data_IF_467486201643
#
_entry.id   IF_467486201643
#
_cell.length_a   1.000
_cell.length_b   1.000
_cell.length_c   1.000
_cell.angle_alpha   90.00
_cell.angle_beta   90.00
_cell.angle_gamma   90.00
#
_symmetry.space_group_name_H-M   'P 1'
#
loop_
_entity.id
_entity.type
_entity.pdbx_description
1 polymer ?
#
# COMPACT_ATOMS: atom_id res chain seq x y z
N UNK A 1 13.02 -16.37 17.60
CA UNK A 1 11.57 -16.55 18.37
C UNK A 1 11.72 -17.80 19.29
N UNK A 2 12.24 -19.02 19.09
CA UNK A 2 12.20 -20.22 19.92
C UNK A 2 13.06 -20.23 21.43
N UNK A 3 13.90 -19.07 20.95
CA UNK A 3 14.92 -18.42 22.23
C UNK A 3 14.23 -17.91 23.14
N UNK A 4 13.48 -16.57 22.36
CA UNK A 4 12.48 -16.00 23.12
C UNK A 4 11.59 -16.46 23.94
N UNK A 5 11.15 -17.16 23.15
CA UNK A 5 9.86 -17.96 24.26
C UNK A 5 10.46 -18.92 25.44
N UNK A 6 11.86 -19.17 25.00
CA UNK A 6 11.95 -20.55 26.15
C UNK A 6 12.08 -19.41 27.32
N UNK A 7 12.99 -18.65 27.02
CA UNK A 7 13.98 -17.92 28.48
C UNK A 7 12.70 -17.01 28.72
N UNK A 8 11.96 -15.99 27.88
CA UNK A 8 10.95 -14.84 28.46
C UNK A 8 9.80 -14.65 28.25
N UNK A 9 9.22 -16.62 28.41
CA UNK A 9 7.89 -16.45 28.35
C UNK A 9 7.30 -16.51 30.10
N UNK A 10 7.58 -16.38 31.31
CA UNK A 10 7.23 -15.95 32.23
C UNK A 10 7.53 -14.67 32.74
N UNK A 11 8.83 -13.84 32.24
CA UNK A 11 9.24 -12.71 32.97
C UNK A 11 8.84 -11.92 32.22
N UNK A 12 7.73 -11.73 30.71
CA UNK A 12 7.90 -10.93 30.07
C UNK A 12 9.07 -10.24 29.72
N UNK A 13 8.94 -9.33 28.22
CA UNK A 13 9.96 -9.02 27.42
C UNK A 13 9.67 -7.03 27.69
N UNK A 14 10.93 -6.77 28.10
CA UNK A 14 11.21 -5.32 27.72
C UNK A 14 11.36 -4.84 26.34
N UNK A 15 11.09 -3.48 26.01
CA UNK A 15 10.96 -3.04 24.69
C UNK A 15 12.60 -3.34 23.81
N UNK A 16 13.56 -3.60 24.63
CA UNK A 16 15.02 -3.72 23.94
C UNK A 16 15.18 -5.23 23.59
N UNK A 17 14.43 -5.38 24.57
CA UNK A 17 14.93 -7.64 24.72
C UNK A 17 15.02 -7.87 23.59
N UNK A 18 14.16 -7.96 22.61
CA UNK A 18 14.89 -8.45 21.11
C UNK A 18 15.99 -8.22 20.19
N UNK A 19 16.02 -6.94 20.22
CA UNK A 19 17.13 -6.13 19.94
C UNK A 19 18.73 -6.83 20.30
N UNK A 20 18.75 -7.02 21.46
CA UNK A 20 19.72 -7.59 22.48
C UNK A 20 19.64 -8.84 21.86
N UNK A 21 18.90 -9.89 22.31
CA UNK A 21 18.67 -11.31 21.56
C UNK A 21 19.23 -11.28 20.56
N UNK A 22 19.01 -10.39 19.34
CA UNK A 22 19.91 -10.40 18.36
C UNK A 22 20.91 -10.04 17.84
N UNK A 23 21.61 -9.11 18.63
CA UNK A 23 23.01 -9.14 18.76
C UNK A 23 23.75 -9.95 19.54
N UNK A 24 23.23 -10.98 20.26
CA UNK A 24 23.66 -12.08 21.17
C UNK A 24 24.13 -12.75 20.40
N UNK A 25 22.68 -13.42 19.09
CA UNK A 25 23.00 -14.90 18.35
C UNK A 25 23.49 -14.14 17.30
N UNK A 26 23.74 -13.56 16.81
CA UNK A 26 24.39 -12.42 15.72
C UNK A 26 25.79 -11.95 16.37
N UNK A 27 25.82 -12.16 17.12
CA UNK A 27 27.66 -11.65 17.49
C UNK A 27 28.14 -10.08 16.59
N UNK A 28 26.67 -10.10 15.97
CA UNK A 28 26.85 -8.04 15.67
C UNK A 28 25.93 -7.27 15.93
N UNK A 29 26.36 -5.67 16.11
CA UNK A 29 25.41 -4.82 16.25
C UNK A 29 24.28 -4.27 15.33
N UNK A 30 23.07 -4.28 15.69
CA UNK A 30 21.69 -4.35 14.94
C UNK A 30 21.33 -3.03 15.15
N UNK A 31 21.77 -2.38 15.90
CA UNK A 31 21.27 -0.92 16.47
C UNK A 31 20.70 0.34 15.34
N UNK A 32 21.75 0.35 14.33
CA UNK A 32 20.98 0.63 12.81
C UNK A 32 19.95 0.19 12.07
N UNK A 33 19.39 -0.49 12.14
CA UNK A 33 18.66 -1.82 12.01
C UNK A 33 17.52 -1.54 12.40
N UNK A 34 17.57 -1.67 14.06
CA UNK A 34 16.33 -1.18 14.68
C UNK A 34 16.09 0.27 14.54
N UNK A 35 17.16 1.18 14.44
CA UNK A 35 16.61 2.79 14.66
C UNK A 35 16.02 3.19 12.96
N UNK A 36 16.34 2.26 12.16
CA UNK A 36 15.82 2.75 10.78
C UNK A 36 14.55 1.83 10.82
N UNK A 37 14.37 1.05 11.18
CA UNK A 37 13.14 -0.26 10.61
C UNK A 37 11.64 -0.48 12.14
N UNK A 38 12.54 0.31 12.87
CA UNK A 38 11.46 -0.03 14.14
C UNK A 38 11.37 1.33 14.80
N UNK A 39 12.25 2.15 15.39
CA UNK A 39 12.24 3.18 16.05
C UNK A 39 11.86 4.59 14.67
N UNK A 40 12.46 4.08 13.81
CA UNK A 40 12.41 5.32 12.29
C UNK A 40 11.25 5.33 11.56
N UNK A 41 11.29 6.00 10.92
CA UNK A 41 10.42 6.32 9.59
C UNK A 41 10.74 5.81 7.93
N UNK A 42 11.76 5.16 8.08
CA UNK A 42 12.51 4.15 6.99
C UNK A 42 11.42 3.56 6.01
N UNK A 43 11.38 3.40 5.42
CA UNK A 43 10.42 2.38 4.55
C UNK A 43 11.85 0.84 4.20
N UNK A 44 10.44 -0.19 4.71
CA UNK A 44 11.84 -1.06 4.46
C UNK A 44 12.08 -1.73 3.55
N UNK A 45 13.46 -1.99 3.00
CA UNK A 45 14.34 -2.61 1.89
C UNK A 45 13.18 -3.96 1.21
N UNK A 46 12.18 -4.21 1.06
CA UNK A 46 11.57 -5.32 0.61
C UNK A 46 12.04 -5.82 -0.71
N UNK A 47 12.58 -5.01 -1.59
CA UNK A 47 12.90 -5.15 -2.56
C UNK A 47 14.26 -6.24 -2.75
N UNK A 48 15.50 -5.50 -1.67
CA UNK A 48 16.47 -6.16 -1.93
C UNK A 48 16.24 -7.67 -1.01
N UNK A 49 15.69 -7.24 -0.14
CA UNK A 49 15.11 -8.54 0.74
C UNK A 49 14.85 -9.68 0.30
N UNK A 50 13.40 -9.34 -0.61
CA UNK A 50 13.06 -10.51 -1.96
C UNK A 50 14.26 -10.71 -2.73
N UNK A 51 14.75 -9.99 -3.41
CA UNK A 51 15.88 -10.63 -4.24
C UNK A 51 16.66 -11.39 -4.07
N UNK A 52 17.38 -10.95 -2.45
CA UNK A 52 18.42 -11.69 -1.99
C UNK A 52 18.00 -13.41 -1.73
N UNK A 53 16.51 -14.03 -1.73
CA UNK A 53 16.08 -14.72 -1.78
C UNK A 53 15.62 -15.72 -2.93
N UNK A 54 15.87 -14.56 -4.43
CA UNK A 54 15.56 -15.34 -5.65
C UNK A 54 13.40 -14.96 -5.62
N UNK A 55 12.93 -14.08 -4.94
CA UNK A 55 11.80 -13.34 -5.35
C UNK A 55 11.53 -11.65 -5.77
N UNK A 56 10.99 -12.21 -7.10
CA UNK A 56 11.12 -11.09 -7.59
C UNK A 56 9.82 -9.73 -6.80
N UNK A 57 9.80 -8.74 -6.60
CA UNK A 57 8.51 -7.97 -5.54
C UNK A 57 8.54 -6.58 -6.31
N UNK A 58 7.34 -6.23 -7.10
CA UNK A 58 6.44 -5.23 -7.93
C UNK A 58 6.03 -4.78 -6.88
N UNK A 59 5.26 -3.49 -7.21
CA UNK A 59 4.66 -2.51 -6.81
C UNK A 59 3.67 -1.99 -7.98
N UNK A 60 2.16 -2.55 -7.54
CA UNK A 60 1.33 -1.93 -9.31
C UNK A 60 0.28 -1.32 -8.38
N UNK A 61 -0.56 -0.60 -9.22
CA UNK A 61 -1.91 0.35 -9.07
C UNK A 61 -3.04 -0.94 -8.94
N UNK A 62 -4.25 -1.16 -7.86
CA UNK A 62 -4.80 -2.03 -8.32
C UNK A 62 -6.09 -1.73 -9.60
N UNK A 63 -6.40 -2.66 -10.09
CA UNK A 63 -7.22 -2.40 -11.45
C UNK A 63 -8.25 -2.10 -11.06
N UNK A 64 -9.06 -2.71 -10.30
CA UNK A 64 -10.97 -2.36 -9.72
C UNK A 64 -11.03 -1.83 -8.99
N UNK A 65 -10.38 -0.78 -8.64
CA UNK A 65 -10.57 0.38 -7.47
C UNK A 65 -9.96 2.26 -7.56
N UNK A 66 -9.94 2.76 -7.07
CA UNK A 66 -9.39 4.57 -7.33
C UNK A 66 -8.68 4.65 -6.04
N UNK A 67 -7.96 4.11 -5.60
CA UNK A 67 -6.60 4.10 -4.76
C UNK A 67 -5.40 4.80 -5.22
N UNK A 68 -5.08 4.81 -5.80
CA UNK A 68 -4.13 5.55 -7.52
C UNK A 68 -4.95 6.61 -7.73
N UNK A 69 -5.94 7.03 -7.58
CA UNK A 69 -6.64 8.06 -7.44
C UNK A 69 -6.84 9.01 -6.14
N UNK A 70 -6.29 8.22 -5.13
CA UNK A 70 -6.06 8.51 -3.70
C UNK A 70 -7.90 8.94 -2.72
N UNK A 71 -8.30 7.61 -3.42
CA UNK A 71 -9.85 7.61 -2.81
C UNK A 71 -10.29 5.91 -2.79
N UNK A 72 -11.07 5.36 -1.71
CA UNK A 72 -12.04 4.34 -1.84
C UNK A 72 -13.65 5.04 -1.89
N UNK A 73 -14.23 4.12 -2.74
CA UNK A 73 -15.60 4.28 -2.78
C UNK A 73 -16.60 3.21 -2.82
N UNK A 74 -17.39 3.24 -2.14
CA UNK A 74 -18.58 2.68 -1.72
C UNK A 74 -19.76 2.68 -2.26
N UNK A 75 -20.61 1.42 -3.24
CA UNK A 75 -22.00 1.83 -3.20
C UNK A 75 -22.83 1.66 -2.60
N UNK A 76 -23.60 3.07 -2.71
CA UNK A 76 -24.55 3.48 -2.00
C UNK A 76 -25.77 3.74 -3.21
N UNK A 77 -27.07 2.90 -3.15
CA UNK A 77 -27.87 2.80 -3.67
C UNK A 77 -28.15 3.24 -5.39
N UNK A 78 -26.62 2.64 -5.79
CA UNK A 78 -26.01 2.54 -7.30
C UNK A 78 -25.36 3.83 -7.35
N UNK A 79 -25.17 4.94 -6.20
CA UNK A 79 -23.94 5.70 -6.73
C UNK A 79 -23.11 5.69 -5.49
N UNK A 80 -21.64 6.45 -6.32
CA UNK A 80 -20.56 5.97 -5.56
C UNK A 80 -20.37 7.20 -5.06
N UNK A 81 -20.29 6.47 -3.05
CA UNK A 81 -19.66 7.31 -2.11
C UNK A 81 -18.25 6.99 -1.79
N UNK A 82 -17.42 8.43 -1.40
CA UNK A 82 -16.48 8.19 -0.77
C UNK A 82 -16.20 7.53 0.75
N UNK A 83 -15.09 6.71 0.77
CA UNK A 83 -15.46 6.56 1.97
C UNK A 83 -14.01 6.62 2.56
N UNK A 84 -12.83 6.67 1.91
CA UNK A 84 -11.83 7.39 2.21
C UNK A 84 -11.45 8.52 1.45
N UNK A 85 -10.13 9.36 1.71
CA UNK A 85 -9.33 10.42 1.09
C UNK A 85 -8.03 9.92 1.64
N UNK A 86 -6.95 9.41 0.83
CA UNK A 86 -5.65 9.46 1.05
C UNK A 86 -4.89 10.56 1.21
N UNK A 87 -3.65 10.69 2.23
CA UNK A 87 -3.37 11.99 2.01
C UNK A 87 -2.18 12.31 1.12
N UNK A 88 -1.65 13.30 0.48
CA UNK A 88 -1.07 13.75 -0.12
C UNK A 88 -1.33 13.32 -1.84
N UNK A 89 -3.08 12.44 -2.12
CA UNK A 89 -3.35 11.81 -3.13
C UNK A 89 -3.39 13.24 -4.23
N UNK A 90 -4.14 13.00 -5.37
CA UNK A 90 -4.81 13.73 -6.02
C UNK A 90 -6.43 14.45 -5.39
N UNK A 91 -7.35 13.44 -5.00
CA UNK A 91 -8.33 13.53 -4.89
C UNK A 91 -8.65 14.14 -3.60
N UNK A 92 -7.27 14.76 -2.75
CA UNK A 92 -6.97 15.30 -1.12
C UNK A 92 -6.86 16.93 -1.89
N UNK A 93 -5.87 16.65 -3.01
CA UNK A 93 -5.37 18.25 -3.79
C UNK A 93 -6.28 19.06 -4.44
N UNK A 94 -7.27 18.12 -4.42
CA UNK A 94 -8.73 18.72 -5.34
C UNK A 94 -10.08 18.89 -4.77
N UNK A 95 -9.88 18.83 -3.31
CA UNK A 95 -10.60 19.34 -2.18
C UNK A 95 -11.88 18.06 -2.14
N UNK A 96 -11.73 16.64 -2.78
CA UNK A 96 -12.68 15.53 -2.49
C UNK A 96 -12.77 15.19 -0.87
N UNK A 97 -13.58 15.03 -0.63
CA UNK A 97 -13.75 14.62 1.22
C UNK A 97 -14.62 13.24 0.86
N UNK A 98 -14.69 12.84 2.50
CA UNK A 98 -15.29 11.15 2.96
C UNK A 98 -16.47 11.72 2.95
N UNK A 99 -18.15 11.28 2.25
CA UNK A 99 -19.09 11.43 2.47
C UNK A 99 -19.59 12.10 0.92
N UNK A 100 -18.74 12.66 0.17
CA UNK A 100 -19.33 12.97 -1.42
C UNK A 100 -19.54 11.72 -2.42
N UNK A 101 -21.00 11.99 -2.58
CA UNK A 101 -21.35 11.25 -3.58
C UNK A 101 -20.82 11.68 -5.34
N UNK A 102 -20.45 10.77 -5.86
CA UNK A 102 -20.16 10.97 -7.31
C UNK A 102 -21.23 10.98 -8.33
N UNK A 103 -21.54 11.71 -8.96
CA UNK A 103 -22.71 11.75 -9.51
C UNK A 103 -22.56 11.69 -11.07
N UNK A 104 -21.89 12.92 -11.13
CA UNK A 104 -21.43 12.79 -12.58
C UNK A 104 -19.18 13.05 -12.69
N UNK A 105 -18.85 12.46 -14.15
CA UNK A 105 -17.66 12.87 -14.55
C UNK A 105 -18.05 13.30 -16.47
N UNK A 106 -17.31 14.56 -16.23
CA UNK A 106 -17.20 15.18 -17.23
C UNK A 106 -18.86 15.39 -17.71
N UNK A 107 -19.52 15.76 -17.03
CA UNK A 107 -20.77 16.31 -17.26
C UNK A 107 -21.71 14.77 -17.51
N UNK A 108 -21.28 14.09 -17.98
CA UNK A 108 -21.82 12.43 -18.12
C UNK A 108 -22.27 11.58 -16.44
N UNK A 109 -23.72 11.18 -16.53
CA UNK A 109 -24.25 10.66 -15.11
C UNK A 109 -23.08 9.20 -15.31
N UNK A 110 -23.02 9.29 -14.29
CA UNK A 110 -22.25 7.79 -13.68
C UNK A 110 -23.21 6.96 -12.39
N UNK A 111 -22.97 6.20 -12.64
CA UNK A 111 -23.34 4.99 -11.57
C UNK A 111 -21.98 4.23 -11.00
N UNK A 112 -22.10 3.66 -9.95
CA UNK A 112 -21.07 2.87 -9.15
C UNK A 112 -20.57 1.72 -9.77
N UNK A 113 -21.21 0.83 -10.73
CA UNK A 113 -20.75 -0.21 -11.63
C UNK A 113 -19.81 0.79 -12.42
N UNK A 114 -19.77 2.09 -12.96
CA UNK A 114 -19.14 2.63 -14.08
C UNK A 114 -18.04 3.91 -13.62
N UNK A 115 -18.06 4.16 -11.90
CA UNK A 115 -17.13 5.06 -11.82
C UNK A 115 -16.04 4.77 -11.88
N UNK A 116 -15.17 3.82 -11.66
CA UNK A 116 -13.89 3.17 -11.71
C UNK A 116 -13.44 3.20 -12.99
N UNK A 117 -14.18 3.06 -13.55
CA UNK A 117 -13.74 2.65 -15.16
C UNK A 117 -13.53 3.86 -16.13
N UNK A 118 -14.70 4.88 -15.69
CA UNK A 118 -14.81 6.15 -15.94
C UNK A 118 -13.26 7.14 -15.80
N UNK A 119 -13.37 6.71 -14.36
CA UNK A 119 -12.08 7.78 -14.00
C UNK A 119 -10.60 6.98 -14.51
N UNK A 120 -10.98 5.75 -14.49
CA UNK A 120 -9.20 5.29 -14.84
C UNK A 120 -9.04 5.59 -16.56
N UNK A 121 -10.13 5.68 -16.86
CA UNK A 121 -10.12 6.25 -18.43
C UNK A 121 -9.29 7.17 -18.90
N UNK A 122 -8.78 7.97 -18.41
CA UNK A 122 -8.07 9.24 -18.36
C UNK A 122 -6.78 9.26 -17.69
N UNK A 123 -6.08 10.25 -18.63
CA UNK A 123 -4.53 9.61 -18.43
C UNK A 123 -4.18 10.60 -17.60
N UNK A 124 -2.67 9.91 -17.00
CA UNK A 124 -2.16 10.99 -15.70
C UNK A 124 -2.14 12.97 -16.97
N UNK A 125 -2.21 13.18 -15.58
CA UNK A 125 -2.05 14.87 -16.02
C UNK A 125 -3.28 15.79 -16.53
N UNK A 126 -4.60 14.97 -16.88
CA UNK A 126 -5.65 15.27 -16.69
C UNK A 126 -6.39 15.70 -16.29
N UNK A 127 -7.42 16.70 -16.34
CA UNK A 127 -8.13 17.55 -15.35
C UNK A 127 -9.83 17.19 -15.90
N UNK A 128 -10.11 16.38 -14.56
CA UNK A 128 -11.60 15.83 -15.26
C UNK A 128 -12.74 16.52 -14.32
N UNK A 129 -13.92 16.99 -14.50
CA UNK A 129 -14.88 17.90 -13.81
C UNK A 129 -16.04 16.34 -13.02
N UNK A 130 -15.95 16.45 -11.89
CA UNK A 130 -16.34 15.55 -10.64
C UNK A 130 -18.04 16.65 -10.34
N UNK A 131 -19.17 16.12 -10.95
CA UNK A 131 -20.49 16.50 -9.99
C UNK A 131 -20.62 15.50 -8.79
N UNK A 132 -20.74 16.28 -7.86
CA UNK A 132 -20.58 15.59 -6.60
C UNK A 132 -21.79 16.07 -5.76
N UNK A 133 -22.37 15.51 -4.63
CA UNK A 133 -23.44 16.28 -3.80
C UNK A 133 -22.11 16.11 -2.30
N UNK A 134 -22.26 16.76 -1.45
CA UNK A 134 -22.54 16.83 -0.38
C UNK A 134 -23.04 17.57 0.52
N UNK A 135 -23.17 16.44 1.28
CA UNK A 135 -24.62 16.96 2.36
C UNK A 135 -25.62 17.36 1.70
N UNK A 136 -25.99 16.51 0.39
CA UNK A 136 -26.86 16.43 -0.49
C UNK A 136 -26.93 17.95 -1.34
N UNK A 137 -26.07 18.68 -1.07
CA UNK A 137 -25.63 19.78 -1.97
C UNK A 137 -24.99 19.43 -3.00
N UNK A 138 -25.43 19.80 -4.34
CA UNK A 138 -24.70 19.68 -5.97
C UNK A 138 -23.50 20.84 -5.61
N UNK A 139 -22.31 20.17 -5.72
CA UNK A 139 -20.72 20.89 -6.34
C UNK A 139 -20.42 20.44 -7.13
N UNK A 140 -19.13 20.78 -7.95
CA UNK A 140 -18.05 20.87 -9.08
C UNK A 140 -16.66 20.68 -8.40
N UNK A 141 -16.22 19.86 -8.69
CA UNK A 141 -14.63 19.76 -8.22
C UNK A 141 -13.97 19.07 -9.63
N UNK A 142 -12.61 19.49 -9.04
CA UNK A 142 -12.13 19.44 -10.51
C UNK A 142 -10.82 18.61 -10.30
N UNK A 143 -11.02 17.52 -10.36
CA UNK A 143 -9.83 16.05 -9.97
C UNK A 143 -8.59 16.43 -10.99
N UNK A 144 -7.72 17.06 -10.80
CA UNK A 144 -6.13 16.63 -11.29
C UNK A 144 -5.30 15.89 -11.34
N UNK A 145 -5.60 15.01 -12.02
CA UNK A 145 -4.63 13.75 -12.06
C UNK A 145 -3.37 13.22 -12.15
N UNK A 146 -3.01 12.78 -11.20
CA UNK A 146 -1.73 13.21 -10.85
C UNK A 146 -1.21 11.40 -10.76
N UNK A 147 -0.12 11.02 -10.88
CA UNK A 147 0.48 9.24 -10.98
C UNK A 147 0.14 9.51 -9.02
N UNK A 148 -0.59 8.18 -8.71
CA UNK A 148 -1.28 7.28 -7.82
C UNK A 148 0.11 6.64 -6.99
N UNK A 149 0.13 6.08 -5.92
CA UNK A 149 0.73 5.60 -5.08
C UNK A 149 0.90 3.98 -6.05
N UNK A 150 1.20 3.34 -5.84
CA UNK A 150 1.23 1.25 -6.12
C UNK A 150 1.38 0.95 -4.98
N UNK A 151 0.21 0.71 -4.38
CA UNK A 151 -0.46 0.46 -3.33
C UNK A 151 -0.63 -1.48 -3.29
N UNK A 152 -0.53 -2.02 -4.51
CA UNK A 152 -0.13 -3.65 -4.57
C UNK A 152 0.78 -3.98 -4.51
N UNK A 153 1.49 -5.12 -3.97
CA UNK A 153 2.67 -5.92 -4.02
C UNK A 153 2.39 -6.78 -4.41
N UNK A 154 3.25 -7.44 -5.51
CA UNK A 154 3.10 -8.78 -6.38
C UNK A 154 4.42 -9.51 -6.05
N UNK A 155 4.36 -10.71 -5.67
CA UNK A 155 5.56 -10.98 -5.34
C UNK A 155 5.52 -12.80 -6.49
N UNK A 156 6.57 -12.39 -7.33
CA UNK A 156 6.82 -13.75 -8.30
C UNK A 156 8.08 -14.24 -8.20
N UNK A 157 8.33 -16.15 -8.08
CA UNK A 157 9.55 -16.53 -8.43
C UNK A 157 10.20 -15.79 -9.33
N UNK A 158 11.36 -15.87 -8.70
CA UNK A 158 12.22 -14.96 -10.15
C UNK A 158 12.63 -16.82 -10.62
N UNK A 159 13.15 -16.11 -12.20
CA UNK A 159 13.94 -17.19 -13.24
C UNK A 159 15.22 -17.41 -12.89
N UNK A 160 15.81 -18.16 -13.96
CA UNK A 160 17.14 -18.31 -14.23
C UNK A 160 18.08 -17.69 -12.64
N UNK A 161 17.97 -17.75 -11.55
CA UNK A 161 18.64 -17.92 -10.75
C UNK A 161 19.73 -18.42 -10.37
N UNK A 162 21.19 -18.19 -9.65
CA UNK A 162 22.37 -18.34 -9.50
C UNK A 162 21.97 -19.53 -8.69
N UNK A 163 22.83 -20.48 -8.70
CA UNK A 163 23.13 -21.79 -8.03
C UNK A 163 22.76 -21.14 -5.91
N UNK A 164 23.47 -20.32 -5.95
CA UNK A 164 23.58 -19.65 -4.47
C UNK A 164 22.37 -18.99 -4.06
N UNK A 165 21.52 -18.44 -4.52
CA UNK A 165 20.42 -17.86 -4.40
C UNK A 165 19.18 -19.09 -4.47
N UNK A 166 19.68 -20.11 -5.21
CA UNK A 166 18.14 -21.04 -5.62
C UNK A 166 18.86 -21.69 -4.07
N UNK A 167 19.90 -22.00 -3.73
CA UNK A 167 20.32 -22.94 -1.90
C UNK A 167 19.31 -21.94 -1.07
N UNK A 168 19.74 -20.64 -1.22
CA UNK A 168 18.62 -19.82 -0.06
C UNK A 168 17.17 -19.77 -0.16
N UNK A 169 16.96 -19.83 -1.37
CA UNK A 169 15.58 -20.11 -1.84
C UNK A 169 14.84 -20.80 -1.47
N UNK A 170 15.44 -22.27 -1.86
CA UNK A 170 14.94 -23.44 -1.13
C UNK A 170 15.11 -23.80 0.49
N UNK A 171 16.04 -22.69 1.55
CA UNK A 171 15.64 -23.03 2.96
C UNK A 171 14.84 -21.97 3.36
N UNK A 172 14.50 -20.91 2.77
CA UNK A 172 13.65 -19.94 3.34
C UNK A 172 12.29 -20.69 2.70
N UNK A 173 11.92 -21.37 1.38
CA UNK A 173 10.81 -22.43 1.37
C UNK A 173 10.19 -23.18 2.25
N UNK A 174 11.13 -24.16 2.36
CA UNK A 174 11.21 -25.21 2.87
C UNK A 174 10.68 -25.18 4.54
N UNK A 175 10.12 -25.08 5.01
CA UNK A 175 9.62 -25.57 6.19
C UNK A 175 10.26 -26.92 6.80
N UNK A 176 11.01 -27.20 7.59
CA UNK A 176 11.15 -28.60 8.29
C UNK A 176 9.90 -28.42 9.18
#
# INVERSE_FOLDING_TARGET
LKYIWKNYQTTGLEDDTVQNVVNDLTKSDFSEFFNHYLYGVKELPLLDAFSYVGVDCSFCSKKDDLTDFGISIKDDNGISIITHVFDHGCAQSSGLYVGDKIITIDTVETCHKDTVSAIKSYDVGSVIKLGILRDELPMEIFLNIKEGEKTVCTLTIADNLSSDVLNRQKKWFAQE
#
